data_IF_858291084360
#
_entry.id   IF_858291084360
#
_cell.length_a   1.000
_cell.length_b   1.000
_cell.length_c   1.000
_cell.angle_alpha   90.00
_cell.angle_beta   90.00
_cell.angle_gamma   90.00
#
_symmetry.space_group_name_H-M   'P 1'
#
loop_
_entity.id
_entity.type
_entity.pdbx_description
1 polymer ?
#
# COMPACT_ATOMS: atom_id res chain seq x y z
N UNK A 1 -8.31 -5.59 2.43
CA UNK A 1 -9.16 -5.87 1.32
C UNK A 1 -9.69 -5.53 0.13
N UNK A 2 -9.93 -6.02 -0.91
CA UNK A 2 -9.88 -5.24 -2.42
C UNK A 2 -11.74 -5.18 -2.24
N UNK A 3 -12.03 -4.14 -3.36
CA UNK A 3 -13.60 -3.96 -3.88
C UNK A 3 -13.80 -5.00 -4.49
N UNK A 4 -13.02 -5.65 -5.33
CA UNK A 4 -13.72 -6.64 -6.21
C UNK A 4 -14.49 -5.90 -7.76
N UNK A 5 -14.58 -4.77 -7.72
CA UNK A 5 -15.30 -4.05 -8.75
C UNK A 5 -17.03 -3.64 -8.65
N UNK A 6 -16.72 -3.68 -6.92
CA UNK A 6 -17.89 -3.34 -6.30
C UNK A 6 -17.91 -1.88 -5.44
N UNK A 7 -17.48 -1.24 -6.54
CA UNK A 7 -16.87 0.41 -5.55
C UNK A 7 -17.77 1.01 -4.58
N UNK A 8 -19.27 1.03 -4.53
CA UNK A 8 -19.69 2.15 -3.78
C UNK A 8 -19.74 1.08 -2.07
N UNK A 9 -19.11 -0.18 -2.23
CA UNK A 9 -19.19 -1.17 -1.19
C UNK A 9 -18.04 -0.85 -0.20
N UNK A 10 -17.04 0.12 -0.78
CA UNK A 10 -15.93 0.29 -0.01
C UNK A 10 -16.30 1.94 1.56
N UNK A 11 -17.57 2.20 0.96
CA UNK A 11 -18.23 3.47 1.85
C UNK A 11 -19.34 2.76 3.05
N UNK A 12 -19.80 1.43 2.08
CA UNK A 12 -21.00 0.94 3.10
C UNK A 12 -19.77 -0.20 4.33
N UNK A 13 -20.38 0.42 5.40
CA UNK A 13 -19.63 -0.30 6.92
C UNK A 13 -20.11 -1.20 7.04
N UNK A 14 -21.40 -1.77 6.69
CA UNK A 14 -21.89 -3.26 7.37
C UNK A 14 -21.26 -4.65 6.33
N UNK A 15 -19.80 -4.23 5.59
CA UNK A 15 -19.57 -4.88 4.14
C UNK A 15 -18.10 -4.61 4.54
N UNK A 16 -17.58 -5.85 4.20
CA UNK A 16 -15.45 -5.96 4.45
C UNK A 16 -15.02 -5.65 2.96
N UNK A 17 -15.91 -5.09 1.83
CA UNK A 17 -15.01 -5.06 0.76
C UNK A 17 -14.25 -3.48 0.97
N UNK A 18 -12.96 -3.21 0.19
CA UNK A 18 -12.03 -2.04 0.77
C UNK A 18 -11.69 -1.52 1.84
N UNK A 19 -11.72 -2.56 2.81
CA UNK A 19 -11.58 -2.35 4.39
C UNK A 19 -10.08 -2.84 4.65
N UNK A 20 -9.56 -1.79 5.68
CA UNK A 20 -8.28 -2.13 6.50
C UNK A 20 -9.19 -3.01 7.96
N UNK A 21 -9.01 -4.08 8.18
CA UNK A 21 -9.65 -5.02 9.58
C UNK A 21 -8.80 -4.95 10.57
N UNK A 22 -9.08 -5.34 11.83
CA UNK A 22 -7.79 -5.31 13.16
C UNK A 22 -8.52 -6.59 13.90
N UNK A 23 -7.71 -7.36 13.74
CA UNK A 23 -8.29 -8.13 14.70
C UNK A 23 -6.87 -8.55 15.73
N UNK A 24 -7.60 -9.40 16.89
CA UNK A 24 -6.68 -10.35 17.88
C UNK A 24 -5.86 -10.87 16.73
N UNK A 25 -4.48 -11.69 17.66
CA UNK A 25 -3.82 -12.98 17.03
C UNK A 25 -4.97 -14.02 17.27
N UNK A 26 -5.37 -14.14 17.99
CA UNK A 26 -6.44 -15.74 18.11
C UNK A 26 -7.96 -14.97 17.14
N UNK A 27 -7.73 -13.72 16.36
CA UNK A 27 -8.81 -13.97 15.78
C UNK A 27 -10.54 -12.80 15.93
N UNK A 28 -10.25 -12.56 17.15
CA UNK A 28 -11.33 -12.01 17.83
C UNK A 28 -11.38 -10.26 17.75
N UNK A 29 -12.59 -9.60 17.52
CA UNK A 29 -12.38 -8.25 17.70
C UNK A 29 -12.11 -8.01 18.82
N UNK A 30 -10.69 -6.59 18.30
CA UNK A 30 -10.50 -5.65 19.43
C UNK A 30 -11.53 -4.90 19.99
N UNK A 31 -11.96 -5.03 21.42
CA UNK A 31 -12.97 -4.22 22.15
C UNK A 31 -13.20 -2.76 21.68
N UNK A 32 -11.63 -2.08 21.60
CA UNK A 32 -11.09 -0.99 20.82
C UNK A 32 -11.27 -0.59 19.65
N UNK A 33 -11.23 -1.54 19.21
CA UNK A 33 -12.26 -1.09 16.88
C UNK A 33 -12.87 -0.18 17.37
N UNK A 34 -12.83 0.75 16.39
CA UNK A 34 -13.34 1.63 16.11
C UNK A 34 -14.66 1.77 16.21
N UNK A 35 -15.32 0.60 15.28
CA UNK A 35 -17.06 0.21 15.47
C UNK A 35 -17.70 -1.02 15.44
N UNK A 36 -16.85 -1.10 17.01
CA UNK A 36 -16.68 -2.36 17.81
C UNK A 36 -18.29 -2.45 18.12
N UNK A 37 -18.93 -1.38 18.38
CA UNK A 37 -20.22 -1.17 19.34
C UNK A 37 -21.21 -0.30 18.23
N UNK A 38 -21.00 -0.21 16.98
CA UNK A 38 -21.75 0.59 15.74
C UNK A 38 -22.48 -0.47 15.28
N UNK A 39 -23.81 -0.37 15.50
CA UNK A 39 -24.69 -1.52 14.03
C UNK A 39 -25.37 -0.13 12.95
N UNK A 40 -24.88 -0.51 11.76
CA UNK A 40 -24.92 -1.67 11.32
C UNK A 40 -23.55 -2.12 10.61
N UNK A 41 -22.27 -1.08 11.52
CA UNK A 41 -20.90 -1.15 10.79
C UNK A 41 -20.33 -3.14 11.51
N UNK A 42 -19.45 -3.35 10.57
CA UNK A 42 -18.92 -4.21 11.00
C UNK A 42 -17.80 -4.22 11.76
N UNK A 43 -17.73 -4.87 13.08
CA UNK A 43 -16.74 -4.06 13.97
C UNK A 43 -15.24 -4.49 14.19
N UNK A 44 -15.20 -5.29 12.96
CA UNK A 44 -13.39 -5.79 12.67
C UNK A 44 -12.45 -4.15 11.75
N UNK A 45 -13.88 -3.51 11.12
CA UNK A 45 -13.20 -2.74 10.29
C UNK A 45 -12.37 -1.68 11.49
N UNK A 46 -11.45 -1.72 10.99
CA UNK A 46 -10.28 -0.65 11.60
C UNK A 46 -10.44 0.53 10.50
N UNK A 47 -10.53 0.90 9.20
CA UNK A 47 -10.57 1.79 8.41
C UNK A 47 -11.21 1.79 6.78
N UNK A 48 -11.77 2.58 6.29
CA UNK A 48 -12.94 1.88 5.22
C UNK A 48 -12.47 3.17 3.79
N UNK A 49 -12.70 2.91 2.52
CA UNK A 49 -12.90 3.64 1.41
C UNK A 49 -10.97 3.38 0.81
N UNK A 50 -11.09 1.93 0.82
CA UNK A 50 -9.99 1.73 0.55
C UNK A 50 -10.30 1.12 -1.39
N UNK A 51 -9.31 1.16 -1.95
CA UNK A 51 -10.08 0.49 -3.47
C UNK A 51 -9.34 -1.16 -3.30
N UNK A 52 -7.78 -1.21 -3.15
CA UNK A 52 -7.28 -2.57 -3.26
C UNK A 52 -6.10 -2.89 -2.54
N UNK A 53 -5.92 -3.03 -1.47
CA UNK A 53 -5.04 -2.71 -0.79
C UNK A 53 -4.17 -3.87 -1.07
N UNK A 54 -2.79 -3.53 -1.33
CA UNK A 54 -1.65 -4.43 -1.45
C UNK A 54 -0.47 -4.93 -0.53
N UNK A 55 0.19 -4.02 -0.45
CA UNK A 55 1.16 -4.60 0.65
C UNK A 55 0.96 -3.69 2.32
N UNK A 56 1.42 -4.20 3.28
CA UNK A 56 1.02 -3.74 4.46
C UNK A 56 2.57 -3.74 5.25
N UNK A 57 3.08 -2.69 5.98
CA UNK A 57 4.13 -2.64 6.48
C UNK A 57 3.78 -1.97 7.86
N UNK A 58 4.78 -2.66 8.57
CA UNK A 58 5.01 -1.71 10.47
C UNK A 58 5.77 -0.83 10.43
N UNK A 59 6.29 0.63 9.93
CA UNK A 59 6.95 1.49 10.44
C UNK A 59 7.55 0.75 11.81
N UNK A 60 9.34 1.00 10.91
CA UNK A 60 9.57 0.55 12.50
C UNK A 60 10.20 1.26 13.32
N UNK A 61 10.14 2.90 13.03
CA UNK A 61 10.42 4.03 13.47
C UNK A 61 9.62 4.62 14.66
N UNK A 62 8.12 4.25 14.10
CA UNK A 62 6.97 4.68 15.13
C UNK A 62 6.14 4.23 14.88
N UNK A 63 6.69 2.37 14.64
CA UNK A 63 5.69 0.99 15.02
C UNK A 63 3.87 1.70 14.26
N UNK A 64 3.83 2.64 13.12
CA UNK A 64 2.36 2.99 12.71
C UNK A 64 2.42 2.17 11.46
N UNK A 65 1.49 1.04 11.26
CA UNK A 65 1.23 0.41 9.99
C UNK A 65 1.19 1.50 8.81
N UNK A 66 1.81 1.50 7.78
CA UNK A 66 1.59 1.82 6.51
C UNK A 66 1.13 0.57 5.49
N UNK A 67 0.05 1.38 4.37
CA UNK A 67 -0.63 0.39 3.19
C UNK A 67 -0.41 1.00 1.85
N UNK A 68 -0.37 0.37 1.03
CA UNK A 68 -0.52 0.32 -0.22
C UNK A 68 -1.07 0.43 -1.07
N UNK A 69 -1.98 0.73 -1.99
CA UNK A 69 -2.94 -0.06 -2.90
C UNK A 69 -2.97 0.45 -4.46
N UNK A 70 -3.73 -0.31 -4.74
CA UNK A 70 -3.73 -0.13 -6.61
C UNK A 70 -4.58 1.30 -6.68
N UNK A 71 -4.42 2.06 -7.52
CA UNK A 71 -5.62 2.57 -8.17
C UNK A 71 -6.20 2.32 -9.67
N UNK A 72 -6.95 2.55 -10.05
CA UNK A 72 -7.92 2.40 -11.04
C UNK A 72 -6.75 2.92 -12.53
N UNK A 73 -6.77 3.93 -13.32
CA UNK A 73 -6.07 3.69 -14.25
C UNK A 73 -5.22 5.30 -13.83
N UNK A 74 -4.32 4.99 -12.53
CA UNK A 74 -3.60 5.90 -12.44
C UNK A 74 -3.71 6.00 -11.04
N UNK A 75 -3.63 6.53 -9.56
CA UNK A 75 -3.62 6.86 -8.57
C UNK A 75 -2.69 5.65 -8.01
N UNK A 76 -2.46 5.58 -8.06
CA UNK A 76 -1.96 4.20 -6.45
C UNK A 76 -1.07 4.65 -5.85
N UNK A 77 -1.61 4.50 -4.85
CA UNK A 77 -1.66 5.39 -3.00
C UNK A 77 -0.60 4.67 -2.18
N UNK A 78 0.32 5.18 -1.38
CA UNK A 78 0.44 4.76 -0.01
C UNK A 78 0.13 5.59 1.00
N UNK A 79 -0.90 5.06 1.90
CA UNK A 79 -1.32 5.47 2.98
C UNK A 79 -1.28 5.03 4.46
N UNK A 80 -1.40 5.69 5.33
CA UNK A 80 -1.22 5.56 6.91
C UNK A 80 -2.54 5.20 7.73
N UNK A 81 -3.14 3.96 7.75
CA UNK A 81 -4.47 3.95 8.19
C UNK A 81 -4.46 4.30 9.67
N UNK A 82 -5.10 5.17 9.66
CA UNK A 82 -6.15 5.82 10.70
C UNK A 82 -7.51 5.22 11.41
N UNK A 83 -7.63 4.69 12.73
CA UNK A 83 -8.36 4.11 13.33
C UNK A 83 -9.95 4.89 12.91
N UNK A 84 -11.04 3.96 12.47
CA UNK A 84 -12.50 5.02 11.83
C UNK A 84 -12.19 5.39 10.48
N UNK A 85 -10.84 6.11 9.88
CA UNK A 85 -11.05 7.10 9.13
C UNK A 85 -11.42 6.28 7.62
N UNK A 86 -11.85 7.48 6.40
CA UNK A 86 -12.43 7.23 5.36
C UNK A 86 -10.84 7.09 4.29
N UNK A 87 -11.03 6.33 3.29
CA UNK A 87 -9.79 6.63 2.41
C UNK A 87 -9.99 6.93 1.23
N UNK A 88 -11.82 7.60 0.94
CA UNK A 88 -12.34 8.31 0.12
C UNK A 88 -12.72 7.18 -0.95
N UNK A 89 -12.12 6.54 -1.08
CA UNK A 89 -12.70 5.38 -2.74
C UNK A 89 -14.20 4.92 -2.12
N UNK A 90 -14.94 5.42 -3.57
CA UNK A 90 -14.69 5.53 -4.61
C UNK A 90 -14.92 7.29 -4.91
N UNK A 91 -15.28 7.54 -3.83
CA UNK A 91 -15.92 9.21 -3.61
C UNK A 91 -14.60 10.39 -4.31
N UNK A 92 -13.33 9.88 -3.49
CA UNK A 92 -12.01 10.37 -3.87
C UNK A 92 -10.94 9.42 -4.24
N UNK A 93 -10.24 9.59 -5.63
CA UNK A 93 -9.21 9.17 -6.43
C UNK A 93 -8.76 9.95 -6.90
N UNK A 94 -7.07 9.64 -7.16
CA UNK A 94 -6.41 10.29 -7.86
C UNK A 94 -5.82 9.77 -9.21
N UNK A 95 -6.59 8.67 -9.59
CA UNK A 95 -6.67 8.11 -10.96
C UNK A 95 -7.97 8.05 -11.52
N UNK A 96 -8.30 7.77 -12.65
CA UNK A 96 -9.51 8.00 -13.84
C UNK A 96 -9.85 6.83 -14.19
N UNK A 97 -11.17 6.05 -14.60
CA UNK A 97 -11.71 4.79 -15.38
C UNK A 97 -10.52 4.51 -16.29
N UNK A 98 -10.12 3.34 -16.68
CA UNK A 98 -9.72 2.66 -17.52
C UNK A 98 -9.94 3.57 -18.88
N UNK A 99 -11.28 3.99 -19.64
CA UNK A 99 -11.53 4.70 -20.25
C UNK A 99 -10.90 6.24 -20.98
N UNK A 100 -10.11 6.74 -19.78
CA UNK A 100 -10.00 8.09 -19.65
C UNK A 100 -10.64 9.02 -18.89
N UNK A 101 -12.14 8.38 -18.43
CA UNK A 101 -13.28 9.64 -18.17
C UNK A 101 -13.04 9.03 -16.48
N UNK A 102 -13.30 10.09 -15.70
CA UNK A 102 -13.84 10.15 -14.44
C UNK A 102 -14.48 9.13 -13.96
N UNK A 103 -13.85 8.03 -12.64
CA UNK A 103 -15.04 7.72 -12.11
C UNK A 103 -16.42 7.77 -11.80
N UNK A 104 -17.46 7.12 -12.14
CA UNK A 104 -18.79 8.24 -12.13
C UNK A 104 -19.01 8.14 -10.72
N UNK A 105 -18.37 7.73 -9.73
CA UNK A 105 -18.47 7.88 -8.38
C UNK A 105 -17.37 8.93 -7.39
N UNK A 106 -16.93 9.26 -8.58
CA UNK A 106 -15.54 9.95 -7.95
C UNK A 106 -16.31 11.92 -7.76
N UNK A 107 -15.76 12.62 -6.58
CA UNK A 107 -16.15 13.93 -6.14
C UNK A 107 -15.45 14.78 -6.77
N UNK A 108 -13.97 14.28 -6.72
CA UNK A 108 -12.54 14.97 -7.04
C UNK A 108 -11.41 14.04 -6.35
N UNK A 109 -10.30 15.07 -6.34
CA UNK A 109 -9.15 14.18 -5.63
C UNK A 109 -8.80 14.40 -4.45
N UNK A 110 -10.24 15.50 -4.05
CA UNK A 110 -9.98 15.79 -2.77
C UNK A 110 -11.47 15.79 -2.24
N UNK A 111 -12.04 15.32 -1.30
CA UNK A 111 -13.29 15.37 -0.85
C UNK A 111 -13.49 15.20 0.93
N UNK A 112 -14.04 16.45 1.29
CA UNK A 112 -14.44 16.84 2.98
C UNK A 112 -14.70 15.57 3.88
N UNK A 113 -14.00 14.99 4.28
CA UNK A 113 -14.57 13.67 5.65
C UNK A 113 -13.62 12.56 5.03
N UNK A 114 -12.51 13.08 3.84
CA UNK A 114 -11.97 11.10 3.86
C UNK A 114 -10.23 12.09 4.17
N UNK A 115 -9.53 11.21 4.38
CA UNK A 115 -8.41 11.37 4.28
C UNK A 115 -7.47 11.34 2.81
N UNK A 116 -6.45 12.01 3.02
CA UNK A 116 -5.52 11.85 1.24
C UNK A 116 -4.65 11.06 1.69
N UNK A 117 -4.09 9.70 0.86
CA UNK A 117 -2.58 9.69 0.72
C UNK A 117 -1.14 10.18 0.72
N UNK A 118 -0.12 9.55 1.44
CA UNK A 118 0.74 10.07 1.96
C UNK A 118 1.86 10.42 0.64
N UNK A 119 1.84 9.58 -0.40
CA UNK A 119 2.03 9.59 -1.62
C UNK A 119 1.09 8.91 -2.67
N UNK A 120 1.25 9.19 -4.01
CA UNK A 120 0.49 8.56 -4.97
C UNK A 120 1.18 8.75 -6.31
N UNK A 121 0.86 7.92 -7.10
CA UNK A 121 1.77 7.82 -8.49
C UNK A 121 -0.37 8.43 -9.16
N UNK A 122 0.38 9.42 -10.21
CA UNK A 122 -0.14 9.89 -11.30
C UNK A 122 -0.94 8.65 -12.72
N UNK A 123 0.70 8.19 -12.69
CA UNK A 123 0.73 6.86 -13.35
C UNK A 123 1.63 5.39 -12.72
N UNK A 124 0.08 4.44 -12.72
CA UNK A 124 0.22 3.77 -11.51
C UNK A 124 1.40 2.50 -12.20
N UNK A 125 2.45 2.26 -11.06
CA UNK A 125 3.37 1.33 -11.11
C UNK A 125 2.80 0.02 -11.13
N UNK A 126 1.79 -0.41 -10.66
CA UNK A 126 1.17 -1.59 -9.99
C UNK A 126 1.85 -2.19 -8.96
N UNK A 127 2.14 -1.21 -7.62
CA UNK A 127 2.28 -1.83 -6.67
C UNK A 127 1.95 -2.88 -5.94
N UNK A 128 2.87 -3.42 -5.01
CA UNK A 128 2.82 -5.05 -4.34
C UNK A 128 3.22 -4.98 -3.60
N UNK A 129 3.78 -5.85 -2.68
CA UNK A 129 4.56 -5.76 -1.38
C UNK A 129 5.66 -5.07 -1.00
N UNK A 130 5.80 -4.34 0.27
CA UNK A 130 6.46 -3.48 0.63
C UNK A 130 7.35 -3.60 1.59
N UNK A 131 8.58 -3.37 1.99
CA UNK A 131 9.16 -3.59 3.09
C UNK A 131 9.94 -2.28 3.99
N UNK A 132 10.16 -1.93 5.00
CA UNK A 132 11.11 -0.48 5.49
C UNK A 132 11.95 -1.56 5.57
N UNK A 133 13.34 -0.43 5.35
CA UNK A 133 14.82 -0.68 5.29
C UNK A 133 15.30 -0.50 6.40
N UNK A 134 15.53 -1.37 7.83
CA UNK A 134 16.27 -0.69 9.00
C UNK A 134 17.47 -1.69 9.04
N UNK A 135 17.89 -2.36 8.92
CA UNK A 135 19.02 -2.87 8.73
C UNK A 135 20.31 -2.54 8.84
N UNK A 136 21.36 -2.43 9.45
CA UNK A 136 22.51 -1.96 9.87
C UNK A 136 23.81 -2.08 8.33
N UNK A 137 23.36 -3.22 7.94
CA UNK A 137 24.14 -4.00 6.42
C UNK A 137 24.71 -2.67 5.53
N UNK A 138 23.22 -1.85 4.86
CA UNK A 138 23.62 -1.02 4.11
C UNK A 138 23.22 0.68 4.73
N UNK A 139 23.94 1.32 5.23
CA UNK A 139 23.59 2.29 5.66
C UNK A 139 22.79 3.64 5.03
N UNK A 140 23.13 3.12 3.19
CA UNK A 140 22.76 3.98 2.19
C UNK A 140 21.26 3.68 2.13
N UNK A 141 20.36 2.31 2.80
CA UNK A 141 19.45 2.26 2.16
C UNK A 141 18.44 2.96 3.94
N UNK A 142 19.21 2.77 4.68
CA UNK A 142 18.55 3.35 6.11
C UNK A 142 17.71 4.57 5.64
N UNK A 143 16.43 4.43 6.52
CA UNK A 143 14.93 5.25 6.24
C UNK A 143 14.69 5.04 4.88
N UNK A 144 14.52 4.11 4.02
CA UNK A 144 13.99 3.62 2.86
C UNK A 144 12.47 2.86 3.09
N UNK A 145 11.84 2.91 2.35
CA UNK A 145 10.69 1.99 1.80
C UNK A 145 10.59 1.37 0.19
N UNK A 146 10.65 -0.14 0.64
CA UNK A 146 11.12 -0.53 -0.63
C UNK A 146 9.68 -1.06 -1.18
N UNK A 147 9.19 -1.47 -1.92
CA UNK A 147 7.80 -1.27 -2.84
C UNK A 147 8.55 -2.00 -3.99
N UNK A 148 7.64 -3.31 -4.60
CA UNK A 148 7.74 -4.15 -6.12
C UNK A 148 6.68 -3.26 -6.58
N UNK A 149 6.47 -3.17 -7.67
CA UNK A 149 6.09 -2.63 -8.76
C UNK A 149 5.92 -4.01 -10.16
N UNK A 150 4.25 -4.64 -10.44
CA UNK A 150 3.64 -5.08 -11.32
C UNK A 150 3.93 -4.58 -12.62
N UNK A 151 3.36 -4.09 -12.62
CA UNK A 151 2.98 -2.85 -14.21
C UNK A 151 4.10 -2.50 -15.10
N UNK A 152 4.78 -1.75 -14.29
CA UNK A 152 6.32 -1.02 -14.67
C UNK A 152 7.61 -2.19 -14.29
N UNK A 153 7.85 -3.06 -13.84
CA UNK A 153 8.14 -4.40 -13.52
C UNK A 153 9.54 -3.97 -12.94
N UNK A 154 9.55 -3.35 -11.81
CA UNK A 154 11.08 -3.41 -11.68
C UNK A 154 10.52 -2.62 -9.36
N UNK A 155 11.56 -2.56 -8.85
CA UNK A 155 11.67 -2.24 -7.65
C UNK A 155 11.75 -0.78 -7.43
N UNK A 156 11.01 0.34 -6.27
CA UNK A 156 10.72 1.22 -6.37
C UNK A 156 11.73 1.52 -4.91
N UNK A 157 12.20 2.25 -4.47
CA UNK A 157 12.75 2.72 -3.41
C UNK A 157 12.28 4.21 -3.19
N UNK A 158 11.47 4.26 -2.16
CA UNK A 158 11.29 5.75 -1.29
C UNK A 158 12.09 5.96 -0.49
N UNK A 159 12.79 7.37 -0.49
CA UNK A 159 13.82 7.71 0.47
C UNK A 159 12.49 8.60 1.59
N UNK A 160 12.67 8.58 2.90
CA UNK A 160 11.86 9.14 3.90
C UNK A 160 12.15 9.66 4.88
N UNK A 161 11.80 10.70 5.21
CA UNK A 161 12.07 11.82 6.45
C UNK A 161 10.92 11.55 7.10
N UNK A 162 10.49 11.26 8.30
CA UNK A 162 9.58 10.89 9.06
C UNK A 162 7.94 10.29 8.39
N UNK A 163 7.12 10.57 8.09
CA UNK A 163 6.17 10.32 7.18
C UNK A 163 5.89 11.32 5.57
N UNK A 164 7.07 11.78 5.72
CA UNK A 164 7.03 12.41 4.04
C UNK A 164 8.06 11.58 3.38
N UNK A 165 8.06 11.47 1.72
CA UNK A 165 8.61 11.08 0.67
C UNK A 165 9.25 11.86 0.09
N UNK A 166 10.73 12.03 0.32
CA UNK A 166 11.88 13.07 -0.14
C UNK A 166 12.44 13.02 -1.77
N UNK A 167 12.46 11.59 -1.75
CA UNK A 167 13.20 11.25 -3.20
C UNK A 167 12.44 9.81 -3.45
N UNK A 168 12.79 9.24 -4.66
CA UNK A 168 12.11 8.04 -5.08
C UNK A 168 13.52 7.78 -6.46
N UNK A 169 13.82 6.34 -6.68
CA UNK A 169 14.58 5.53 -7.18
C UNK A 169 13.63 4.34 -8.00
N UNK A 170 13.86 4.17 -9.20
CA UNK A 170 13.87 3.03 -10.02
C UNK A 170 14.78 1.96 -9.94
N UNK A 171 14.69 0.73 -9.41
CA UNK A 171 15.88 -0.56 -9.58
C UNK A 171 15.70 -1.51 -10.26
N UNK A 172 16.14 -2.05 -10.86
CA UNK A 172 15.92 -3.49 -11.21
C UNK A 172 15.07 -3.35 -12.53
N UNK A 173 14.67 -2.25 -13.38
CA UNK A 173 13.99 -2.27 -14.36
C UNK A 173 14.42 -3.03 -15.95
N UNK A 174 15.78 -3.03 -15.77
CA UNK A 174 16.57 -3.97 -16.75
C UNK A 174 16.56 -5.48 -16.56
N UNK A 175 15.41 -5.94 -15.47
CA UNK A 175 15.37 -7.85 -15.36
C UNK A 175 14.14 -7.72 -16.04
N UNK A 176 13.11 -6.46 -16.24
CA UNK A 176 12.25 -6.98 -17.10
C UNK A 176 10.79 -7.57 -16.32
N UNK A 177 11.17 -7.94 -14.95
CA UNK A 177 10.51 -8.86 -14.09
C UNK A 177 9.64 -8.26 -12.92
N UNK A 178 8.20 -8.57 -13.50
CA UNK A 178 6.94 -7.91 -12.39
C UNK A 178 7.73 -8.41 -10.97
N UNK A 179 7.51 -7.56 -10.37
CA UNK A 179 7.73 -7.52 -8.24
C UNK A 179 6.15 -8.03 -7.85
N UNK A 180 6.20 -8.74 -7.19
CA UNK A 180 5.16 -9.22 -6.52
C UNK A 180 5.33 -8.97 -4.82
N UNK A 181 6.64 -9.41 -4.09
CA UNK A 181 7.09 -9.10 -2.79
C UNK A 181 7.82 -8.82 -2.20
N UNK A 182 8.24 -7.92 -1.79
CA UNK A 182 9.45 -7.54 -1.13
C UNK A 182 9.80 -7.58 0.82
N UNK A 183 10.97 -8.08 1.28
CA UNK A 183 11.36 -8.89 2.58
C UNK A 183 12.27 -7.77 2.81
N UNK A 184 12.82 -7.63 3.99
CA UNK A 184 13.85 -7.20 4.97
C UNK A 184 14.41 -8.94 5.21
N UNK A 185 15.36 -9.36 4.80
CA UNK A 185 16.00 -10.50 5.33
C UNK A 185 16.46 -9.96 6.70
N UNK A 186 16.80 -11.06 7.88
CA UNK A 186 17.80 -10.46 9.31
C UNK A 186 19.30 -10.47 8.70
N UNK A 187 19.58 -10.87 8.02
CA UNK A 187 20.66 -10.54 7.30
C UNK A 187 20.95 -9.39 6.77
N UNK A 188 19.83 -8.62 6.44
CA UNK A 188 19.89 -6.82 5.91
C UNK A 188 20.30 -6.77 4.54
N UNK A 189 19.95 -8.18 3.36
CA UNK A 189 19.24 -7.79 2.18
C UNK A 189 18.17 -7.95 1.99
N UNK A 190 17.75 -7.51 0.69
CA UNK A 190 16.35 -7.36 0.59
C UNK A 190 16.17 -8.43 -0.16
N UNK A 191 15.14 -9.00 0.25
CA UNK A 191 14.40 -10.41 -0.78
C UNK A 191 13.68 -10.00 -1.48
N UNK A 192 12.91 -10.65 -2.61
CA UNK A 192 12.08 -10.01 -3.88
C UNK A 192 11.36 -11.33 -4.13
N UNK A 193 10.36 -11.64 -4.53
CA UNK A 193 9.23 -12.63 -5.13
C UNK A 193 9.26 -12.05 -6.26
N UNK A 194 9.09 -12.16 -7.94
CA UNK A 194 8.13 -12.16 -8.97
C UNK A 194 7.54 -12.84 -9.66
N UNK A 195 6.38 -12.18 -10.06
CA UNK A 195 5.05 -12.38 -10.97
C UNK A 195 5.02 -12.74 -11.88
N UNK A 196 6.39 -13.83 -12.12
CA UNK A 196 5.94 -14.53 -13.96
C UNK A 196 5.82 -16.15 -13.34
N UNK A 197 5.86 -16.52 -14.60
CA UNK A 197 5.23 -18.00 -15.05
C UNK A 197 6.28 -18.91 -14.07
N UNK A 198 7.42 -18.49 -14.44
CA UNK A 198 8.96 -18.69 -13.54
C UNK A 198 9.27 -17.98 -12.77
N UNK A 199 8.03 -17.63 -11.71
CA UNK A 199 8.88 -17.08 -10.57
C UNK A 199 10.09 -17.18 -9.87
N UNK A 200 10.88 -16.64 -9.31
CA UNK A 200 11.81 -16.04 -8.69
C UNK A 200 11.98 -15.51 -7.20
N UNK A 201 12.76 -16.45 -6.52
CA UNK A 201 13.50 -15.65 -5.25
C UNK A 201 14.79 -15.09 -5.77
N UNK A 202 14.80 -13.91 -5.36
CA UNK A 202 16.15 -12.75 -5.83
C UNK A 202 16.55 -12.13 -4.54
N UNK A 203 17.78 -12.55 -3.93
CA UNK A 203 18.92 -11.65 -3.08
C UNK A 203 18.97 -10.78 -3.51
N UNK A 204 18.66 -9.43 -3.45
CA UNK A 204 19.13 -7.67 -3.66
C UNK A 204 20.03 -7.40 -2.82
N UNK A 205 21.50 -6.79 -3.08
CA UNK A 205 22.39 -5.93 -2.32
C UNK A 205 23.03 -4.95 -2.98
N UNK A 206 23.75 -4.01 -2.40
CA UNK A 206 24.26 -3.41 -3.07
C UNK A 206 26.03 -3.77 -3.59
N UNK A 207 25.81 -3.61 -4.91
CA UNK A 207 27.07 -3.87 -5.69
C UNK A 207 28.50 -3.39 -4.69
N UNK A 208 29.68 -4.57 -4.67
CA UNK A 208 30.43 -4.30 -3.73
C UNK A 208 31.55 -3.52 -4.93
N UNK A 209 31.92 -2.09 -4.74
CA UNK A 209 33.00 -1.67 -5.33
C UNK A 209 34.36 -2.64 -5.28
N UNK A 210 34.67 -3.73 -6.54
CA UNK A 210 35.74 -4.25 -6.27
C UNK A 210 37.02 -3.27 -6.71
#
# INVERSE_FOLDING_TARGET
MGENNQRLTTQDLSLHQGKIVRLTPDGKVPKDNPFANQSPARPEIWSYGHRNPQGLALNPWSGVMWSNEHGPKGGDEINIPIAGKNYGWPLATQGVNYSGLPIPEAKGTHVDGTEQPAYYWEKSPGISGMAFYDADRFPAWQHSLFIGALAQKELIRLQLNGDKVMAEERLLSDRGERIRDVRIGADGYVYLLTDESDGKLLKVGLATNN
#
